data_IF_718835946945
#
_entry.id   IF_718835946945
#
_cell.length_a   1.000
_cell.length_b   1.000
_cell.length_c   1.000
_cell.angle_alpha   90.00
_cell.angle_beta   90.00
_cell.angle_gamma   90.00
#
_symmetry.space_group_name_H-M   'P 1'
#
loop_
_entity.id
_entity.type
_entity.pdbx_description
1 polymer ?
#
# COMPACT_ATOMS: atom_id res chain seq x y z
N UNK A 1 -33.01 22.77 16.75
CA UNK A 1 -32.88 21.60 15.07
C UNK A 1 -32.11 20.40 15.50
N UNK A 2 -32.85 19.15 15.01
CA UNK A 2 -32.61 17.67 15.39
C UNK A 2 -30.74 17.92 15.02
N UNK A 3 -29.97 16.76 16.10
CA UNK A 3 -28.36 17.01 15.76
C UNK A 3 -28.39 15.63 14.58
N UNK A 4 -27.49 16.48 13.85
CA UNK A 4 -26.86 15.78 12.76
C UNK A 4 -26.79 14.02 12.91
N UNK A 5 -27.08 13.69 11.81
CA UNK A 5 -27.30 12.08 11.78
C UNK A 5 -25.83 11.37 12.45
N UNK A 6 -25.71 10.65 13.35
CA UNK A 6 -24.38 10.45 14.15
C UNK A 6 -23.72 9.20 13.34
N UNK A 7 -24.64 8.51 12.40
CA UNK A 7 -24.08 7.76 11.50
C UNK A 7 -22.85 7.78 10.25
N UNK A 8 -23.19 9.08 9.63
CA UNK A 8 -22.29 9.18 8.72
C UNK A 8 -20.81 9.48 9.63
N UNK A 9 -20.66 10.27 10.96
CA UNK A 9 -19.45 10.62 10.98
C UNK A 9 -18.74 9.00 11.66
N UNK A 10 -19.22 7.89 11.60
CA UNK A 10 -18.49 7.01 12.45
C UNK A 10 -18.15 6.28 11.00
N UNK A 11 -18.23 6.08 9.96
CA UNK A 11 -18.02 5.70 8.57
C UNK A 11 -16.72 6.81 8.51
N UNK A 12 -16.82 7.86 8.66
CA UNK A 12 -15.36 8.56 7.76
C UNK A 12 -14.32 8.62 9.46
N UNK A 13 -14.82 8.25 10.58
CA UNK A 13 -13.90 8.52 11.60
C UNK A 13 -12.95 7.57 11.89
N UNK A 14 -12.87 6.17 11.57
CA UNK A 14 -12.28 5.19 11.94
C UNK A 14 -10.98 5.59 12.25
N UNK A 15 -10.05 5.79 13.04
CA UNK A 15 -8.76 5.74 13.55
C UNK A 15 -7.66 5.45 12.29
N UNK A 16 -6.80 6.17 12.02
CA UNK A 16 -5.86 6.15 10.97
C UNK A 16 -5.29 4.23 11.40
N UNK A 17 -4.85 3.33 10.65
CA UNK A 17 -4.01 2.25 10.92
C UNK A 17 -2.89 2.27 11.38
N UNK A 18 -2.56 1.66 12.64
CA UNK A 18 -0.89 1.55 13.27
C UNK A 18 0.08 1.21 12.12
N UNK A 19 0.72 1.64 12.11
CA UNK A 19 1.66 0.64 10.97
C UNK A 19 2.99 0.42 11.68
N UNK A 20 3.82 -0.11 11.19
CA UNK A 20 5.88 -0.35 11.80
C UNK A 20 6.27 0.97 11.45
N UNK A 21 7.50 0.54 10.76
CA UNK A 21 8.65 1.20 10.63
C UNK A 21 8.27 1.41 8.99
N UNK A 22 8.56 2.55 8.67
CA UNK A 22 9.23 3.06 7.29
C UNK A 22 9.45 2.45 6.23
N UNK A 23 9.57 2.20 4.98
CA UNK A 23 10.26 1.34 4.50
C UNK A 23 10.79 2.26 3.28
N UNK A 24 9.40 2.89 2.46
CA UNK A 24 9.70 3.84 1.90
C UNK A 24 8.64 5.28 2.19
N UNK A 25 8.62 6.63 0.94
CA UNK A 25 8.37 7.09 0.71
C UNK A 25 8.46 7.30 -0.93
N UNK A 26 7.02 6.96 -1.51
CA UNK A 26 7.07 7.35 -3.14
C UNK A 26 6.12 8.69 -3.17
N UNK A 27 6.55 9.98 -4.15
CA UNK A 27 5.78 11.05 -4.81
C UNK A 27 5.04 10.32 -6.21
N UNK A 28 4.46 10.06 -6.56
CA UNK A 28 3.18 9.98 -7.64
C UNK A 28 2.79 11.16 -8.09
N UNK A 29 3.19 12.05 -9.52
CA UNK A 29 2.51 12.83 -9.91
C UNK A 29 0.97 11.67 -10.92
N UNK A 30 -0.56 12.49 -10.42
CA UNK A 30 -1.51 12.15 -11.05
C UNK A 30 -1.64 12.21 -12.44
N UNK A 31 -2.43 11.37 -13.11
CA UNK A 31 -2.27 11.55 -14.66
C UNK A 31 -3.83 11.72 -15.15
N UNK A 32 -4.45 12.51 -15.86
CA UNK A 32 -5.57 12.89 -16.15
C UNK A 32 -6.33 11.50 -16.29
N UNK A 33 -5.78 10.30 -17.21
CA UNK A 33 -6.47 9.13 -16.94
C UNK A 33 -6.79 8.32 -15.71
N UNK A 34 -6.13 8.74 -14.94
CA UNK A 34 -6.82 8.12 -13.42
C UNK A 34 -7.91 8.60 -12.82
N UNK A 35 -8.37 9.65 -13.30
CA UNK A 35 -10.15 9.67 -13.14
C UNK A 35 -11.01 8.53 -13.74
N UNK A 36 -12.26 9.04 -13.42
CA UNK A 36 -13.47 8.63 -13.05
C UNK A 36 -14.26 9.47 -13.77
N UNK A 37 -15.86 9.10 -13.91
CA UNK A 37 -16.79 9.95 -14.21
C UNK A 37 -16.89 11.27 -13.40
N UNK A 38 -16.75 11.23 -12.32
CA UNK A 38 -16.97 11.66 -11.28
C UNK A 38 -15.25 13.29 -10.45
N UNK A 39 -14.64 12.93 -11.74
CA UNK A 39 -13.39 13.85 -11.79
C UNK A 39 -12.87 13.46 -10.23
N UNK A 40 -12.35 12.22 -9.91
CA UNK A 40 -11.77 11.94 -8.66
C UNK A 40 -10.91 10.31 -9.27
N UNK A 41 -9.62 10.08 -8.45
CA UNK A 41 -9.01 9.42 -9.01
C UNK A 41 -9.78 8.39 -8.53
N UNK A 42 -9.99 7.50 -9.62
CA UNK A 42 -10.77 5.87 -9.84
C UNK A 42 -10.58 5.15 -8.71
N UNK A 43 -11.04 4.42 -7.65
CA UNK A 43 -10.85 3.61 -6.20
C UNK A 43 -10.00 2.83 -7.09
N UNK A 44 -9.70 2.09 -8.34
CA UNK A 44 -8.77 0.91 -8.66
C UNK A 44 -7.76 1.51 -8.94
N UNK A 45 -7.42 2.64 -9.03
CA UNK A 45 -6.14 3.20 -9.36
C UNK A 45 -4.91 3.45 -7.56
N UNK A 46 -5.53 2.87 -6.67
CA UNK A 46 -5.27 3.29 -5.54
C UNK A 46 -4.34 2.12 -5.34
N UNK A 47 -4.89 0.76 -5.39
CA UNK A 47 -4.01 -0.24 -6.23
C UNK A 47 -3.09 -0.29 -7.09
N UNK A 48 -3.00 0.39 -7.75
CA UNK A 48 -2.04 0.79 -8.94
C UNK A 48 -0.67 1.79 -8.33
N UNK A 49 -1.54 2.38 -7.17
CA UNK A 49 0.06 3.23 -6.84
C UNK A 49 0.27 2.45 -5.84
N UNK A 50 -0.37 1.29 -5.18
CA UNK A 50 0.39 0.65 -4.34
C UNK A 50 1.58 -0.31 -4.74
N UNK A 51 0.93 -1.32 -5.91
CA UNK A 51 1.75 -1.89 -6.84
C UNK A 51 2.84 -1.26 -7.17
N UNK A 52 2.93 0.25 -7.34
CA UNK A 52 4.12 0.64 -8.15
C UNK A 52 4.68 1.31 -6.94
N UNK A 53 4.55 1.42 -5.76
CA UNK A 53 5.21 1.72 -4.74
C UNK A 53 6.02 0.54 -4.29
N UNK A 54 5.59 -1.20 -4.33
CA UNK A 54 5.62 -2.13 -3.57
C UNK A 54 7.13 -2.53 -4.68
N UNK A 55 7.11 -2.12 -5.81
CA UNK A 55 8.29 -2.24 -6.86
C UNK A 55 8.96 -2.29 -6.74
N UNK A 56 8.71 -0.68 -7.09
CA UNK A 56 10.09 0.03 -7.02
C UNK A 56 10.75 -0.07 -5.67
N UNK A 57 10.09 -0.53 -4.72
CA UNK A 57 10.58 -0.80 -2.87
C UNK A 57 11.89 -1.57 -3.17
N UNK A 58 10.74 -3.06 -3.45
CA UNK A 58 11.75 -4.49 -3.93
C UNK A 58 12.77 -3.97 -5.04
N UNK A 59 12.98 -3.54 -5.76
CA UNK A 59 13.96 -2.79 -6.77
C UNK A 59 14.76 -2.11 -6.12
N UNK A 60 14.82 -1.27 -5.28
CA UNK A 60 15.70 -0.29 -4.47
C UNK A 60 16.56 -1.22 -3.28
N UNK A 61 16.04 -2.94 -3.14
CA UNK A 61 17.12 -4.01 -2.01
C UNK A 61 18.23 -3.90 -2.81
N UNK A 62 18.64 -4.08 -3.94
CA UNK A 62 19.70 -4.28 -4.61
C UNK A 62 19.90 -5.53 -5.24
N UNK A 63 18.89 -6.76 -4.53
CA UNK A 63 19.21 -8.25 -3.91
C UNK A 63 17.99 -8.30 -5.63
N UNK A 64 18.05 -9.57 -5.99
CA UNK A 64 17.11 -10.58 -6.32
C UNK A 64 15.92 -10.86 -5.21
N UNK A 65 14.89 -9.93 -6.01
CA UNK A 65 13.65 -9.97 -4.89
C UNK A 65 12.38 -11.58 -5.50
N UNK A 66 12.32 -11.56 -6.53
CA UNK A 66 12.40 -12.74 -8.00
C UNK A 66 13.41 -13.16 -8.62
N UNK A 67 12.83 -14.63 -8.74
CA UNK A 67 13.62 -15.10 -9.68
C UNK A 67 13.22 -16.77 -10.23
N UNK A 68 13.29 -17.59 -11.33
CA UNK A 68 13.14 -18.21 -12.30
C UNK A 68 12.34 -19.07 -10.81
N UNK A 69 12.63 -19.23 -9.75
CA UNK A 69 12.21 -20.47 -8.61
C UNK A 69 10.98 -19.84 -7.75
N UNK A 70 11.75 -18.63 -7.38
CA UNK A 70 10.07 -18.10 -6.54
C UNK A 70 9.60 -16.60 -7.00
N UNK A 71 8.37 -16.18 -6.15
CA UNK A 71 8.14 -15.01 -6.72
C UNK A 71 7.28 -14.37 -5.28
N UNK A 72 7.09 -13.28 -5.20
CA UNK A 72 5.73 -12.78 -4.25
C UNK A 72 4.59 -12.86 -4.81
N UNK A 73 3.57 -13.06 -3.96
CA UNK A 73 2.15 -13.00 -4.31
C UNK A 73 1.44 -11.55 -3.66
N UNK A 74 0.59 -11.36 -3.94
CA UNK A 74 -0.64 -10.86 -3.26
C UNK A 74 -1.36 -11.38 -2.93
N UNK A 75 -1.22 -12.01 -0.99
CA UNK A 75 -2.38 -12.87 -0.13
C UNK A 75 -3.49 -12.43 -0.35
N UNK A 76 -3.18 -10.91 0.43
CA UNK A 76 -4.10 -10.16 0.93
C UNK A 76 -4.33 -8.52 0.93
N UNK A 77 -5.50 -7.92 0.46
CA UNK A 77 -5.87 -5.96 0.42
C UNK A 77 -6.53 -5.67 1.44
N UNK A 78 -6.35 -4.91 2.45
CA UNK A 78 -6.98 -4.15 2.80
C UNK A 78 -7.03 -2.65 3.04
N UNK A 79 -8.12 -1.76 2.44
CA UNK A 79 -8.09 -0.79 1.94
C UNK A 79 -9.27 -0.25 2.45
N UNK A 80 -8.99 1.32 3.08
CA UNK A 80 -9.36 2.14 3.98
C UNK A 80 -9.03 3.28 3.15
N UNK A 81 -10.74 3.78 2.16
CA UNK A 81 -10.50 4.60 1.30
C UNK A 81 -11.07 6.03 2.48
N UNK A 82 -10.41 7.12 2.56
CA UNK A 82 -10.85 8.36 3.54
C UNK A 82 -11.37 9.27 3.03
N UNK A 83 -10.64 9.58 1.78
CA UNK A 83 -10.81 11.11 1.23
C UNK A 83 -10.52 10.99 -0.22
N UNK A 84 -11.57 11.41 -1.29
CA UNK A 84 -11.25 11.30 -2.74
C UNK A 84 -9.67 12.68 -2.93
N UNK A 85 -9.47 11.96 -4.08
CA UNK A 85 -7.84 11.95 -4.54
C UNK A 85 -8.71 13.39 -5.78
N UNK A 86 -8.85 14.95 -5.76
CA UNK A 86 -8.97 15.43 -6.99
C UNK A 86 -7.50 15.33 -7.66
N UNK A 87 -7.86 15.63 -8.91
CA UNK A 87 -6.75 16.05 -10.30
C UNK A 87 -6.77 17.85 -10.39
N UNK A 88 -5.84 18.13 -10.86
CA UNK A 88 -4.66 17.37 -10.98
C UNK A 88 -3.66 17.42 -9.28
N UNK A 89 -2.48 17.19 -9.44
CA UNK A 89 -1.35 16.61 -8.40
C UNK A 89 -0.84 16.05 -7.98
N UNK A 90 -0.41 16.01 -7.15
CA UNK A 90 0.69 14.39 -6.77
C UNK A 90 0.24 13.80 -5.51
N UNK A 91 0.45 12.84 -5.21
CA UNK A 91 0.70 12.17 -4.02
C UNK A 91 1.72 11.80 -3.73
N UNK A 92 1.55 11.07 -2.08
CA UNK A 92 2.58 10.44 -1.94
C UNK A 92 2.06 8.94 -1.10
N UNK A 93 2.70 8.20 -1.54
CA UNK A 93 2.84 6.58 -1.16
C UNK A 93 3.98 6.21 -0.09
N UNK A 94 3.45 5.46 1.04
CA UNK A 94 4.31 5.66 2.13
C UNK A 94 3.83 3.80 2.39
N UNK A 95 5.02 3.35 2.09
CA UNK A 95 5.11 2.03 2.80
C UNK A 95 5.72 1.90 4.37
N UNK A 96 5.26 1.02 4.86
CA UNK A 96 5.49 0.47 6.42
C UNK A 96 5.80 -1.37 6.51
N UNK A 97 7.14 -1.79 6.99
CA UNK A 97 6.57 -3.01 7.71
C UNK A 97 6.23 -3.31 8.59
N UNK A 98 4.81 -3.89 8.79
CA UNK A 98 3.95 -3.80 9.75
C UNK A 98 4.20 -5.31 10.44
N UNK A 99 4.23 -6.39 9.39
CA UNK A 99 4.69 -7.74 10.22
C UNK A 99 5.49 -8.37 9.19
N UNK A 100 6.52 -9.21 9.68
CA UNK A 100 7.19 -10.20 8.92
C UNK A 100 7.45 -11.87 9.26
N UNK A 101 7.08 -12.55 8.85
CA UNK A 101 6.33 -14.01 8.74
C UNK A 101 8.31 -14.64 8.23
N UNK A 102 7.36 -15.82 8.04
CA UNK A 102 8.61 -16.76 7.37
C UNK A 102 9.00 -17.05 6.29
N UNK A 103 7.64 -16.84 5.48
CA UNK A 103 7.83 -16.89 4.30
C UNK A 103 6.35 -15.26 3.46
N UNK A 104 5.67 -14.70 4.70
CA UNK A 104 4.97 -13.61 4.24
C UNK A 104 5.52 -12.17 4.83
N UNK A 105 5.22 -10.72 4.18
CA UNK A 105 5.50 -9.61 5.10
C UNK A 105 4.28 -8.74 4.29
N UNK A 106 3.61 -8.40 5.63
CA UNK A 106 2.73 -7.55 5.45
C UNK A 106 3.15 -6.04 5.62
N UNK A 107 2.98 -5.17 4.42
CA UNK A 107 3.20 -3.70 4.18
C UNK A 107 2.04 -3.60 4.48
N UNK A 108 2.27 -1.95 5.36
CA UNK A 108 1.30 -1.01 5.51
C UNK A 108 1.48 0.01 4.56
N UNK A 109 0.38 0.76 4.31
CA UNK A 109 0.84 1.56 3.56
C UNK A 109 -0.39 3.06 4.30
N UNK A 110 -0.22 3.96 3.16
CA UNK A 110 -0.44 5.33 3.56
C UNK A 110 -0.65 5.68 2.07
N UNK A 111 -1.68 6.47 1.50
CA UNK A 111 -1.58 7.20 0.67
C UNK A 111 -1.89 8.98 1.12
N UNK A 112 -1.22 9.69 1.26
CA UNK A 112 -1.59 11.10 1.23
C UNK A 112 -1.21 12.06 0.55
N UNK A 113 -1.61 13.71 0.52
CA UNK A 113 -1.44 14.50 -0.28
C UNK A 113 0.14 14.98 -0.37
N UNK A 114 0.99 15.49 -1.67
CA UNK A 114 1.80 16.20 -1.77
C UNK A 114 2.05 15.98 -0.30
N UNK A 115 1.69 17.53 0.80
CA UNK A 115 2.23 18.54 1.62
C UNK A 115 1.51 17.39 2.88
N UNK A 116 1.75 16.35 3.00
CA UNK A 116 1.32 15.06 3.89
C UNK A 116 -0.63 15.71 4.97
N UNK A 117 -0.92 16.61 4.42
CA UNK A 117 -2.36 17.16 5.49
C UNK A 117 -2.99 16.09 5.13
N UNK A 118 -3.62 15.57 4.30
CA UNK A 118 -4.88 14.82 3.49
C UNK A 118 -4.11 13.39 3.93
N UNK A 119 -5.24 12.34 4.85
CA UNK A 119 -4.80 11.19 4.66
C UNK A 119 -6.01 10.55 3.47
N UNK A 120 -5.83 10.27 2.09
CA UNK A 120 -6.72 9.66 1.34
C UNK A 120 -7.22 8.17 1.46
N UNK A 121 -6.39 7.36 1.76
CA UNK A 121 -5.95 6.10 2.33
C UNK A 121 -5.24 5.37 3.00
N UNK A 122 -5.62 4.36 3.53
CA UNK A 122 -4.20 3.21 4.50
C UNK A 122 -5.01 2.11 4.20
N UNK A 123 -4.10 1.46 4.61
CA UNK A 123 -4.04 -0.12 5.13
C UNK A 123 -3.36 -0.96 5.36
N UNK A 124 -3.35 -2.21 4.84
CA UNK A 124 -2.08 -3.12 4.02
C UNK A 124 -2.62 -4.32 3.54
N UNK A 125 -1.40 -4.41 3.07
CA UNK A 125 -1.27 -5.76 2.56
C UNK A 125 -0.59 -6.96 2.25
N UNK A 126 -0.67 -8.00 2.50
CA UNK A 126 -0.08 -9.42 2.40
C UNK A 126 0.35 -10.04 1.82
N UNK A 127 1.95 -9.92 1.50
CA UNK A 127 2.62 -10.49 0.35
C UNK A 127 3.48 -11.81 0.41
N UNK A 128 3.06 -13.22 -0.20
CA UNK A 128 3.61 -14.24 0.54
C UNK A 128 4.84 -14.89 -1.16
N UNK A 129 5.83 -15.05 -0.46
CA UNK A 129 6.73 -15.66 -1.31
C UNK A 129 6.55 -17.69 -1.68
N UNK A 130 6.51 -17.24 -2.90
CA UNK A 130 5.84 -19.04 -3.39
C UNK A 130 7.40 -19.76 -3.95
N UNK A 131 7.31 -21.00 -3.87
CA UNK A 131 7.92 -21.80 -4.72
C UNK A 131 7.24 -21.56 -6.14
N UNK A 132 7.52 -21.32 -7.42
CA UNK A 132 7.31 -21.20 -8.00
C UNK A 132 7.04 -22.57 -9.44
N UNK A 133 7.28 -23.85 -9.28
CA UNK A 133 7.15 -25.09 -9.29
C UNK A 133 6.18 -25.79 -8.54
N UNK A 134 5.89 -25.41 -7.27
CA UNK A 134 4.74 -26.36 -6.46
C UNK A 134 3.62 -25.55 -5.85
N UNK A 135 3.93 -24.03 -6.37
CA UNK A 135 3.00 -22.95 -5.60
C UNK A 135 2.99 -22.80 -4.34
N UNK A 136 4.02 -23.62 -3.48
CA UNK A 136 3.95 -23.28 -1.85
C UNK A 136 4.72 -22.39 -1.21
N UNK A 137 4.53 -21.57 0.00
CA UNK A 137 5.16 -21.13 0.90
C UNK A 137 6.86 -21.38 0.66
N UNK A 138 7.86 -19.98 0.73
CA UNK A 138 8.91 -20.37 0.83
C UNK A 138 9.55 -19.27 1.40
N UNK A 139 11.15 -19.14 2.03
CA UNK A 139 11.35 -17.86 3.00
C UNK A 139 11.38 -17.24 2.13
N UNK A 140 11.33 -15.89 3.05
CA UNK A 140 11.24 -14.48 2.48
C UNK A 140 12.61 -14.31 1.75
N UNK A 141 13.07 -13.61 1.05
CA UNK A 141 14.31 -13.42 0.58
C UNK A 141 15.17 -12.89 1.61
N UNK A 142 16.33 -12.78 1.44
CA UNK A 142 17.38 -12.07 3.00
C UNK A 142 17.62 -10.20 2.48
N UNK A 143 17.59 -10.00 1.59
CA UNK A 143 17.28 -8.34 1.65
C UNK A 143 16.10 -7.86 2.33
N UNK A 144 14.58 -8.68 1.83
CA UNK A 144 13.22 -8.32 2.50
C UNK A 144 13.25 -8.69 3.76
N UNK A 145 14.00 -9.52 4.38
CA UNK A 145 13.81 -9.92 5.99
C UNK A 145 14.64 -8.58 6.60
N UNK A 146 15.55 -8.54 6.26
CA UNK A 146 17.01 -7.84 6.74
C UNK A 146 16.30 -6.29 6.88
N UNK A 147 15.72 -5.59 5.61
CA UNK A 147 15.35 -4.53 5.66
C UNK A 147 13.82 -4.22 6.40
N UNK A 148 13.09 -5.46 6.49
CA UNK A 148 12.21 -5.03 7.11
C UNK A 148 11.65 -5.79 8.04
N UNK A 149 12.77 -6.14 8.48
CA UNK A 149 12.83 -7.01 10.05
C UNK A 149 13.52 -6.52 11.05
N UNK A 150 14.46 -5.50 10.39
CA UNK A 150 15.72 -4.54 11.03
C UNK A 150 14.86 -3.45 11.69
#
# INVERSE_FOLDING_TARGET
PPPPPQGTRHLMSHEPAEHGKVLQRMPIELRWRDLDAFNHVNNSNFMTYLEEARIRWFESLGEEWVTDATAPLLAAVQMNYRQPIPYPGSIVVELTADRVGTSSVTLGHRITSADGTVLHADGHVVMVWIDRGSGRPTPLPAAVRRVAGG
#
